data_IF_363614250410
#
_entry.id   IF_363614250410
#
_cell.length_a   1.000
_cell.length_b   1.000
_cell.length_c   1.000
_cell.angle_alpha   90.00
_cell.angle_beta   90.00
_cell.angle_gamma   90.00
#
_symmetry.space_group_name_H-M   'P 1'
#
loop_
_entity.id
_entity.type
_entity.pdbx_description
1 polymer ?
#
# COMPACT_ATOMS: atom_id res chain seq x y z
N UNK A 1 21.23 4.82 -0.88
CA UNK A 1 20.49 3.25 -1.17
C UNK A 1 20.05 2.07 -0.35
N UNK A 2 20.80 1.87 0.59
CA UNK A 2 20.68 0.52 1.60
C UNK A 2 19.55 1.62 2.73
N UNK A 3 20.23 2.50 2.96
CA UNK A 3 19.52 3.31 3.73
C UNK A 3 17.67 3.70 3.81
N UNK A 4 18.10 3.96 2.42
CA UNK A 4 16.59 4.50 1.74
C UNK A 4 15.59 3.28 1.85
N UNK A 5 16.20 1.53 0.99
CA UNK A 5 15.63 0.91 1.43
C UNK A 5 14.84 0.10 2.61
N UNK A 6 15.87 0.31 3.27
CA UNK A 6 15.52 -0.13 5.21
C UNK A 6 14.12 0.83 5.67
N UNK A 7 14.71 2.38 5.43
CA UNK A 7 13.59 3.09 5.81
C UNK A 7 12.04 2.63 5.42
N UNK A 8 12.48 2.32 3.75
CA UNK A 8 10.84 2.37 2.81
C UNK A 8 10.10 1.35 3.55
N UNK A 9 11.46 -0.17 3.88
CA UNK A 9 11.30 -1.21 4.52
C UNK A 9 9.80 -1.13 5.82
N UNK A 10 10.75 -0.47 6.49
CA UNK A 10 10.09 -0.16 7.82
C UNK A 10 8.69 1.11 8.28
N UNK A 11 8.09 1.54 7.21
CA UNK A 11 7.62 2.33 6.75
C UNK A 11 6.41 1.32 5.87
N UNK A 12 6.88 0.36 5.48
CA UNK A 12 6.02 -0.68 4.48
C UNK A 12 5.42 -1.60 5.62
N UNK A 13 6.40 -1.63 7.18
CA UNK A 13 5.62 -2.39 8.03
C UNK A 13 4.68 -1.48 8.72
N UNK A 14 4.72 -0.55 8.95
CA UNK A 14 4.06 0.62 9.25
C UNK A 14 2.62 0.47 8.21
N UNK A 15 2.32 0.09 6.77
CA UNK A 15 1.10 0.01 6.18
C UNK A 15 0.85 -1.60 6.00
N UNK A 16 1.68 -2.62 6.26
CA UNK A 16 0.98 -3.68 6.86
C UNK A 16 0.47 -3.74 8.28
N UNK A 17 0.25 -3.09 8.99
CA UNK A 17 -0.48 -2.61 10.19
C UNK A 17 -1.48 -2.01 9.93
N UNK A 18 -1.76 -1.44 8.88
CA UNK A 18 -2.72 -0.27 8.55
C UNK A 18 -4.10 -1.24 7.75
N UNK A 19 -3.12 -2.23 6.97
CA UNK A 19 -4.10 -3.23 5.80
C UNK A 19 -4.57 -3.86 6.67
N UNK A 20 -3.72 -4.46 7.48
CA UNK A 20 -4.71 -5.16 8.55
C UNK A 20 -6.01 -4.66 8.73
N UNK A 21 -5.70 -3.64 9.61
CA UNK A 21 -7.30 -3.14 9.94
C UNK A 21 -8.20 -2.60 8.98
N UNK A 22 -7.71 -1.79 7.95
CA UNK A 22 -8.26 -2.30 7.13
C UNK A 22 -9.25 -3.14 6.27
N UNK A 23 -8.65 -4.43 5.88
CA UNK A 23 -9.23 -5.58 5.97
C UNK A 23 -10.14 -6.19 6.90
N UNK A 24 -9.66 -5.71 8.59
CA UNK A 24 -10.92 -6.11 9.38
C UNK A 24 -12.15 -5.51 9.07
N UNK A 25 -11.48 -3.83 9.06
CA UNK A 25 -13.18 -3.45 8.79
C UNK A 25 -13.96 -3.25 8.18
N UNK A 26 -13.15 -3.67 6.66
CA UNK A 26 -14.07 -4.16 5.03
C UNK A 26 -14.26 -5.26 5.14
N UNK A 27 -14.27 -6.39 6.23
CA UNK A 27 -14.26 -7.80 5.65
C UNK A 27 -15.53 -8.04 5.38
N UNK A 28 -17.08 -7.41 5.15
CA UNK A 28 -18.15 -7.69 5.03
C UNK A 28 -18.03 -7.01 3.56
N UNK A 29 -17.67 -6.39 3.06
CA UNK A 29 -17.34 -6.43 1.74
C UNK A 29 -16.64 -6.76 0.73
N UNK A 30 -15.96 -7.12 1.41
CA UNK A 30 -14.54 -7.69 1.13
C UNK A 30 -14.89 -9.70 0.61
N UNK A 31 -16.17 -9.75 1.24
CA UNK A 31 -16.34 -11.06 1.58
C UNK A 31 -16.82 -12.20 0.10
N UNK A 32 -17.02 -11.28 -0.95
CA UNK A 32 -18.09 -11.79 -2.06
C UNK A 32 -16.87 -12.24 -2.56
N UNK A 33 -15.40 -11.48 -2.49
CA UNK A 33 -14.62 -11.50 -3.78
C UNK A 33 -13.55 -12.36 -2.73
N UNK A 34 -13.50 -12.58 -1.74
CA UNK A 34 -12.49 -13.51 -1.18
C UNK A 34 -13.65 -14.94 -1.42
N UNK A 35 -14.65 -15.07 -1.13
CA UNK A 35 -15.11 -16.33 -1.54
C UNK A 35 -14.90 -16.80 -2.84
N UNK A 36 -15.03 -16.05 -4.14
CA UNK A 36 -14.16 -15.83 -5.44
C UNK A 36 -12.70 -16.41 -5.52
N UNK A 37 -12.12 -16.17 -4.86
CA UNK A 37 -10.95 -16.28 -4.74
C UNK A 37 -10.67 -17.71 -4.39
N UNK A 38 -11.24 -17.76 -3.23
CA UNK A 38 -11.17 -19.18 -2.61
C UNK A 38 -10.94 -20.52 -3.11
N UNK A 39 -12.56 -20.06 -3.90
CA UNK A 39 -13.44 -21.25 -4.81
C UNK A 39 -12.51 -21.32 -6.30
N UNK A 40 -11.94 -20.34 -6.43
CA UNK A 40 -11.00 -20.75 -7.65
C UNK A 40 -9.50 -21.16 -7.45
N UNK A 41 -8.76 -21.22 -6.36
CA UNK A 41 -7.39 -20.98 -5.86
C UNK A 41 -7.17 -22.25 -4.94
N UNK A 42 -8.36 -21.94 -3.89
CA UNK A 42 -8.17 -22.54 -2.67
C UNK A 42 -9.68 -23.36 -2.53
N UNK A 43 -10.13 -24.40 -3.14
CA UNK A 43 -11.15 -24.74 -2.91
C UNK A 43 -11.43 -25.84 -1.46
N UNK A 44 -10.05 -26.14 -1.32
CA UNK A 44 -10.27 -26.78 0.19
C UNK A 44 -9.68 -26.24 1.34
N UNK A 45 -9.63 -24.35 1.10
CA UNK A 45 -9.79 -24.05 2.29
C UNK A 45 -10.49 -23.74 2.91
N UNK A 46 -10.60 -23.04 4.31
CA UNK A 46 -11.40 -22.41 4.54
C UNK A 46 -11.23 -20.69 4.56
N UNK A 47 -12.53 -19.88 4.68
CA UNK A 47 -12.16 -18.43 4.48
C UNK A 47 -11.19 -17.89 5.77
N UNK A 48 -11.31 -18.46 6.89
CA UNK A 48 -10.24 -18.07 7.90
C UNK A 48 -9.05 -18.10 7.67
N UNK A 49 -8.79 -19.39 6.57
CA UNK A 49 -7.57 -19.95 6.74
C UNK A 49 -6.78 -19.16 5.26
N UNK A 50 -7.33 -18.74 4.48
CA UNK A 50 -6.85 -17.83 3.24
C UNK A 50 -7.05 -16.12 4.04
N UNK A 51 -7.77 -15.82 4.71
CA UNK A 51 -7.31 -14.30 5.62
C UNK A 51 -6.21 -14.66 6.66
N UNK A 52 -6.04 -15.82 7.18
CA UNK A 52 -4.51 -15.91 7.78
C UNK A 52 -3.53 -15.86 6.49
N UNK A 53 -3.64 -16.75 5.68
CA UNK A 53 -2.80 -16.43 4.50
C UNK A 53 -2.64 -15.30 3.74
N UNK A 54 -3.63 -14.38 3.25
CA UNK A 54 -3.40 -13.16 3.14
C UNK A 54 -2.49 -12.02 4.16
N UNK A 55 -3.18 -12.57 5.90
CA UNK A 55 -2.49 -11.09 6.77
C UNK A 55 -0.73 -11.92 6.75
N UNK A 56 -0.64 -13.16 6.73
CA UNK A 56 1.05 -13.23 6.54
C UNK A 56 1.45 -13.16 5.41
N UNK A 57 1.36 -13.32 3.96
CA UNK A 57 1.34 -12.58 2.80
C UNK A 57 1.90 -11.01 3.30
N UNK A 58 1.25 -10.80 3.81
CA UNK A 58 0.89 -8.97 3.84
C UNK A 58 2.13 -8.62 4.71
N UNK A 59 2.61 -9.44 5.50
CA UNK A 59 3.68 -9.32 6.46
C UNK A 59 5.32 -9.18 5.16
N UNK A 60 5.35 -9.65 4.21
CA UNK A 60 6.79 -9.68 3.43
C UNK A 60 6.13 -8.77 2.60
N UNK A 61 4.95 -8.97 1.79
CA UNK A 61 4.57 -7.83 0.81
C UNK A 61 4.92 -6.15 0.99
N UNK A 62 4.02 -6.01 2.29
CA UNK A 62 4.46 -4.32 2.40
C UNK A 62 5.45 -3.93 2.95
N UNK A 63 6.81 -4.35 3.63
CA UNK A 63 8.04 -4.10 3.61
C UNK A 63 8.59 -4.23 2.16
N UNK A 64 8.41 -4.99 1.19
CA UNK A 64 9.04 -5.46 0.16
C UNK A 64 8.96 -4.07 -1.11
N UNK A 65 7.38 -4.13 -1.07
CA UNK A 65 6.30 -2.12 -1.20
C UNK A 65 7.40 -1.24 -1.27
N UNK A 66 7.91 -1.09 0.26
CA UNK A 66 7.87 0.04 0.80
C UNK A 66 9.49 0.01 0.21
N UNK A 67 10.48 -0.89 0.74
CA UNK A 67 11.63 -0.95 0.08
C UNK A 67 12.02 -0.47 -0.71
N UNK A 68 10.84 -0.97 -2.49
CA UNK A 68 10.82 -0.73 -3.83
C UNK A 68 10.61 0.93 -3.88
N UNK A 69 9.66 1.33 -3.06
CA UNK A 69 9.64 2.87 -2.50
C UNK A 69 10.81 3.29 -2.86
N UNK A 70 11.18 3.39 -1.28
CA UNK A 70 12.77 3.98 -0.83
C UNK A 70 13.64 4.00 -1.93
N UNK A 71 13.72 2.40 -2.57
CA UNK A 71 15.16 2.70 -3.69
C UNK A 71 14.56 3.59 -4.83
N UNK A 72 13.30 3.81 -5.32
CA UNK A 72 12.47 4.09 -6.70
C UNK A 72 12.96 5.26 -6.05
N UNK A 73 12.52 6.01 -5.20
CA UNK A 73 12.87 7.42 -4.39
C UNK A 73 14.14 7.88 -4.64
N UNK A 74 14.70 7.46 -3.60
CA UNK A 74 16.37 7.71 -3.91
C UNK A 74 17.12 7.45 -5.07
N UNK A 75 16.81 6.93 -6.20
CA UNK A 75 17.20 6.92 -7.90
C UNK A 75 16.88 8.33 -7.97
N UNK A 76 15.06 8.66 -7.75
CA UNK A 76 14.38 9.74 -8.43
C UNK A 76 15.38 10.98 -8.43
N UNK A 77 15.57 11.20 -6.79
CA UNK A 77 16.11 12.00 -6.13
C UNK A 77 17.70 12.32 -6.33
N UNK A 78 18.81 11.37 -6.87
CA UNK A 78 19.45 11.53 -7.56
C UNK A 78 19.84 11.69 -9.02
N UNK A 79 18.96 11.71 -9.76
CA UNK A 79 18.59 12.26 -10.68
C UNK A 79 18.94 13.50 -11.41
N UNK A 80 18.62 14.01 -10.34
CA UNK A 80 18.46 16.08 -10.38
C UNK A 80 18.00 16.74 -9.98
N UNK A 81 17.95 18.33 -10.14
CA UNK A 81 16.45 19.20 -9.55
C UNK A 81 15.71 18.99 -10.03
N UNK A 82 14.51 18.37 -8.78
CA UNK A 82 13.02 18.56 -9.80
C UNK A 82 12.73 19.67 -9.77
N UNK A 83 12.14 20.18 -11.23
CA UNK A 83 11.87 21.06 -11.71
C UNK A 83 10.63 21.82 -10.99
N UNK A 84 11.25 23.28 -10.59
CA UNK A 84 10.76 24.61 -9.48
C UNK A 84 9.27 24.46 -9.78
N UNK A 85 8.48 23.60 -9.54
CA UNK A 85 6.84 23.61 -9.10
C UNK A 85 6.44 23.08 -8.09
N UNK A 86 7.01 24.10 -6.95
CA UNK A 86 7.00 23.34 -5.46
C UNK A 86 7.59 21.97 -5.13
N UNK A 87 6.42 21.61 -4.10
CA UNK A 87 8.16 20.72 -3.27
C UNK A 87 8.50 19.49 -3.99
N UNK A 88 9.88 19.06 -3.91
CA UNK A 88 10.52 18.79 -4.87
C UNK A 88 9.93 17.09 -4.63
N UNK A 89 9.21 16.55 -4.00
CA UNK A 89 8.52 15.73 -3.80
C UNK A 89 7.17 14.73 -4.86
N UNK A 90 6.47 16.14 -4.78
CA UNK A 90 4.96 16.32 -5.52
C UNK A 90 5.02 15.08 -6.49
N UNK A 91 5.85 14.77 -7.82
CA UNK A 91 5.83 13.92 -8.80
C UNK A 91 5.10 12.45 -8.44
N UNK A 92 6.80 12.25 -7.19
CA UNK A 92 6.78 10.65 -6.83
C UNK A 92 5.28 10.87 -6.09
N UNK A 93 4.78 11.82 -5.32
CA UNK A 93 3.87 11.66 -4.01
C UNK A 93 2.48 10.99 -5.23
N UNK A 94 2.29 11.72 -6.81
CA UNK A 94 1.40 11.46 -7.11
C UNK A 94 1.47 10.12 -7.83
N UNK A 95 2.49 9.55 -8.31
CA UNK A 95 2.55 8.23 -8.75
C UNK A 95 2.53 7.28 -7.73
N UNK A 96 2.71 7.16 -6.31
CA UNK A 96 2.47 6.69 -5.37
C UNK A 96 0.66 6.83 -4.96
N UNK A 97 0.43 7.57 -4.89
CA UNK A 97 -1.32 8.25 -4.89
C UNK A 97 -2.01 6.91 -6.16
N UNK A 98 -1.01 7.14 -7.41
CA UNK A 98 -2.41 6.84 -8.43
C UNK A 98 -2.06 4.87 -8.31
N UNK A 99 -1.16 4.68 -7.96
CA UNK A 99 -0.86 3.20 -7.71
C UNK A 99 -1.81 2.75 -6.64
N UNK A 100 -1.80 3.72 -5.59
CA UNK A 100 -3.19 3.26 -4.79
C UNK A 100 -3.98 3.14 -5.00
N UNK A 101 -4.65 4.02 -5.79
CA UNK A 101 -5.65 3.82 -6.96
C UNK A 101 -6.04 2.85 -7.98
N UNK A 102 -4.67 2.45 -8.49
CA UNK A 102 -5.15 1.52 -9.10
C UNK A 102 -5.07 -0.25 -8.68
N UNK A 103 -4.10 -0.01 -7.34
CA UNK A 103 -4.65 -0.80 -6.41
C UNK A 103 -6.01 -1.65 -5.52
N UNK A 104 -6.93 -0.43 -5.44
CA UNK A 104 -7.97 -0.15 -4.22
C UNK A 104 -8.93 0.34 -5.08
N UNK A 105 -8.70 0.66 -6.18
CA UNK A 105 -9.98 1.83 -6.84
C UNK A 105 -11.13 0.98 -6.76
N UNK A 106 -11.07 -0.35 -7.31
CA UNK A 106 -12.22 -1.18 -7.51
C UNK A 106 -13.04 -1.10 -5.80
N UNK A 107 -12.52 -0.92 -5.04
CA UNK A 107 -12.96 -0.86 -3.52
C UNK A 107 -13.55 0.41 -3.03
N UNK A 108 -13.10 1.29 -3.73
CA UNK A 108 -13.57 2.97 -3.73
C UNK A 108 -14.82 3.01 -4.49
N UNK A 109 -15.17 2.23 -5.06
CA UNK A 109 -16.71 2.42 -6.08
C UNK A 109 -17.63 1.62 -5.49
N UNK A 110 -17.46 0.76 -4.28
CA UNK A 110 -18.61 0.15 -3.60
C UNK A 110 -18.97 0.66 -1.97
N UNK A 111 -20.54 0.73 -2.01
CA UNK A 111 -20.74 1.51 -0.77
C UNK A 111 -20.03 1.12 0.72
N UNK A 112 -20.17 0.11 0.44
CA UNK A 112 -19.68 -0.87 1.83
C UNK A 112 -17.90 -0.56 2.19
N UNK A 113 -17.42 -0.32 1.39
CA UNK A 113 -15.93 -0.33 1.46
C UNK A 113 -15.34 1.26 1.18
N UNK A 114 -16.07 1.70 0.47
CA UNK A 114 -15.43 3.32 0.03
C UNK A 114 -14.76 4.00 1.07
N UNK A 115 -15.59 4.15 1.98
CA UNK A 115 -14.68 5.09 3.60
C UNK A 115 -13.85 4.51 3.49
N UNK A 116 -13.79 3.26 3.97
CA UNK A 116 -12.64 2.16 4.87
C UNK A 116 -11.52 2.51 3.80
N UNK A 117 -12.20 2.36 2.78
CA UNK A 117 -10.72 2.41 1.46
C UNK A 117 -10.31 4.00 1.11
N UNK A 118 -10.84 5.03 0.98
CA UNK A 118 -10.78 6.11 0.97
C UNK A 118 -9.58 6.55 2.12
N UNK A 119 -10.24 6.32 3.01
CA UNK A 119 -9.28 6.25 4.39
C UNK A 119 -7.76 5.72 4.25
N UNK A 120 -8.31 4.20 3.66
CA UNK A 120 -6.91 3.87 3.50
C UNK A 120 -5.57 4.10 2.52
N UNK A 121 -6.33 4.83 1.50
CA UNK A 121 -6.08 5.66 0.24
C UNK A 121 -4.71 6.55 0.89
N UNK A 122 -6.04 7.24 1.49
CA UNK A 122 -5.04 8.64 1.75
C UNK A 122 -4.03 8.62 2.63
N UNK A 123 -4.03 7.40 3.53
CA UNK A 123 -2.76 6.84 4.66
C UNK A 123 -1.91 6.02 4.11
N UNK A 124 -2.31 5.28 2.82
CA UNK A 124 -1.10 5.16 2.19
C UNK A 124 -0.05 6.07 1.08
N UNK A 125 -1.03 6.77 0.79
CA UNK A 125 -0.27 7.93 0.07
C UNK A 125 0.20 9.17 0.82
N UNK A 126 -0.25 9.65 2.16
CA UNK A 126 0.70 10.23 3.28
C UNK A 126 2.13 9.28 3.82
N UNK A 127 1.89 7.96 4.01
CA UNK A 127 3.27 7.56 4.39
C UNK A 127 4.04 6.97 3.13
N UNK A 128 3.74 6.65 1.91
CA UNK A 128 4.59 6.38 1.12
C UNK A 128 4.91 7.30 0.03
N UNK A 129 3.52 8.28 -0.41
CA UNK A 129 4.14 9.52 -1.62
C UNK A 129 4.82 10.75 -0.33
N UNK A 130 4.42 11.35 0.63
CA UNK A 130 4.97 12.33 1.73
C UNK A 130 6.05 12.02 2.74
N UNK A 131 5.66 11.48 3.98
CA UNK A 131 6.54 10.70 4.70
C UNK A 131 7.49 9.90 4.46
N UNK A 132 7.77 8.90 3.48
CA UNK A 132 9.05 8.81 2.94
C UNK A 132 9.69 9.98 2.21
N UNK A 133 9.54 10.33 1.43
CA UNK A 133 10.47 11.19 0.81
C UNK A 133 11.19 12.34 1.98
N UNK A 134 10.17 12.41 2.67
CA UNK A 134 10.63 13.50 3.67
C UNK A 134 11.83 12.97 4.76
N UNK A 135 11.96 11.37 5.11
CA UNK A 135 13.03 10.76 5.48
C UNK A 135 14.17 10.00 4.98
N UNK A 136 13.92 10.79 3.90
CA UNK A 136 15.03 10.05 2.40
C UNK A 136 15.60 11.13 2.25
N UNK A 137 15.45 12.46 2.41
CA UNK A 137 16.00 14.31 2.40
C UNK A 137 17.79 13.87 3.29
#
# INVERSE_FOLDING_TARGET
MTSAAVLGAALGMLVNSLFVGWVAVSLRGLTPDLEAVRRRFFPGATLTALMLGITGASLLFWPAVGAIYGVGYGLWRAAGPQFGLGSPHWPFSLLVTASAFGLFGRFLLRAETRLTTAVWVGLYSGIFGWLLPWFVE
#
